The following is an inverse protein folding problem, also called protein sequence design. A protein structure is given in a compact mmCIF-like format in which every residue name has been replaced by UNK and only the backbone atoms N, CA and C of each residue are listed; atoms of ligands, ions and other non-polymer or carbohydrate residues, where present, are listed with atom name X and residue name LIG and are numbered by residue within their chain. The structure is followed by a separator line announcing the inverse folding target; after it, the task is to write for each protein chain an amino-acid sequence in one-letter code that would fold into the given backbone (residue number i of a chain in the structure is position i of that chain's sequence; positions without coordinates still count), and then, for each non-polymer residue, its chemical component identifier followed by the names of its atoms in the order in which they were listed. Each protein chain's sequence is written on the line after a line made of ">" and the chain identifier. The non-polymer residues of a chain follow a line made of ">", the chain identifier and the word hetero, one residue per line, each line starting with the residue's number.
data_IF_534369221055
#
_entry.id   IF_534369221055
#
_cell.length_a   1.000
_cell.length_b   1.000
_cell.length_c   1.000
_cell.angle_alpha   90.00
_cell.angle_beta   90.00
_cell.angle_gamma   90.00
#
_symmetry.space_group_name_H-M   'P 1'
#
loop_
_entity.id
_entity.type
_entity.pdbx_description
1 polymer ?
#
# COMPACT_ATOMS: atom_id res chain seq x y z
N UNK A 1 -3.25 3.02 -21.05
CA UNK A 1 -2.85 3.94 -21.45
C UNK A 1 -2.12 4.97 -20.97
N UNK A 2 -1.35 6.34 -21.24
CA UNK A 2 -1.36 7.76 -20.77
C UNK A 2 -2.64 8.11 -20.21
N UNK A 3 -2.60 8.93 -18.84
CA UNK A 3 -3.60 9.42 -18.39
C UNK A 3 -3.89 10.52 -19.05
N UNK A 4 -4.61 11.39 -19.73
CA UNK A 4 -4.82 12.54 -20.45
C UNK A 4 -4.80 13.94 -19.36
N UNK A 5 -4.86 15.35 -20.23
CA UNK A 5 -4.24 16.33 -19.28
C UNK A 5 -5.65 16.58 -17.83
N UNK A 6 -7.11 16.43 -18.53
CA UNK A 6 -7.87 16.67 -17.60
C UNK A 6 -7.93 15.14 -17.03
N UNK A 7 -7.48 14.31 -16.75
CA UNK A 7 -7.47 12.82 -15.83
C UNK A 7 -8.95 12.22 -16.08
N UNK A 8 -9.71 12.44 -17.29
CA UNK A 8 -10.82 12.08 -17.51
C UNK A 8 -10.62 10.60 -18.43
N UNK A 9 -9.53 10.42 -18.80
CA UNK A 9 -9.34 9.10 -19.88
C UNK A 9 -7.90 8.17 -19.23
N UNK A 10 -7.61 7.21 -19.80
CA UNK A 10 -6.23 6.60 -19.80
C UNK A 10 -5.96 6.07 -18.40
N UNK A 11 -4.78 5.35 -17.84
CA UNK A 11 -4.20 4.27 -16.47
C UNK A 11 -4.21 3.11 -17.13
N UNK A 12 -4.05 2.56 -16.64
CA UNK A 12 -3.51 1.10 -15.95
C UNK A 12 -4.68 0.16 -15.00
N UNK A 13 -5.14 -0.55 -15.00
CA UNK A 13 -5.74 -1.34 -13.93
C UNK A 13 -4.88 -2.30 -13.82
N UNK A 14 -5.04 -2.54 -12.34
CA UNK A 14 -3.98 -3.53 -11.30
C UNK A 14 -4.31 -4.87 -11.88
N UNK A 15 -5.52 -5.83 -12.42
CA UNK A 15 -6.20 -6.87 -12.49
C UNK A 15 -6.99 -6.71 -13.17
N UNK A 16 -7.43 -7.30 -14.46
CA UNK A 16 -8.54 -7.18 -15.25
C UNK A 16 -8.78 -8.68 -15.45
N UNK A 17 -9.84 -9.55 -14.80
CA UNK A 17 -10.22 -10.88 -14.97
C UNK A 17 -11.36 -11.00 -15.84
N UNK A 18 -11.25 -11.54 -17.36
CA UNK A 18 -12.33 -11.33 -18.30
C UNK A 18 -12.80 -12.89 -19.14
N UNK A 19 -13.25 -13.47 -19.74
CA UNK A 19 -13.98 -13.81 -20.34
C UNK A 19 -14.48 -13.72 -21.80
N UNK A 20 -15.03 -14.37 -22.46
CA UNK A 20 -15.81 -13.84 -24.21
C UNK A 20 -16.82 -12.61 -23.63
N UNK A 21 -17.44 -12.80 -22.48
CA UNK A 21 -18.94 -11.96 -22.16
C UNK A 21 -18.53 -10.72 -21.33
N UNK A 22 -17.70 -11.21 -19.83
CA UNK A 22 -17.65 -10.47 -18.91
C UNK A 22 -16.46 -10.15 -18.52
N UNK A 23 -16.24 -8.85 -17.59
CA UNK A 23 -14.87 -8.34 -17.17
C UNK A 23 -15.24 -8.15 -15.59
N UNK A 24 -14.32 -8.27 -15.28
CA UNK A 24 -14.02 -8.20 -13.47
C UNK A 24 -12.85 -6.95 -13.65
N UNK A 25 -13.27 -5.93 -13.03
CA UNK A 25 -11.49 -4.90 -12.84
C UNK A 25 -11.21 -5.04 -11.10
N UNK A 26 -10.30 -4.93 -11.00
CA UNK A 26 -9.48 -4.46 -9.49
C UNK A 26 -8.53 -3.78 -9.55
N UNK A 27 -8.63 -2.85 -8.70
CA UNK A 27 -7.90 -1.59 -8.23
C UNK A 27 -7.63 -1.74 -7.65
N UNK A 28 -5.93 -2.24 -6.89
CA UNK A 28 -5.71 -2.86 -5.37
C UNK A 28 -4.73 -1.32 -4.85
N UNK A 29 -5.29 -0.90 -3.76
CA UNK A 29 -4.28 0.01 -3.00
C UNK A 29 -4.17 -0.41 -0.93
N UNK A 30 -2.66 -0.20 -1.29
CA UNK A 30 -1.93 -0.67 0.05
C UNK A 30 -1.88 0.55 0.60
N UNK A 31 -0.96 1.32 0.54
CA UNK A 31 -0.31 1.86 0.36
C UNK A 31 -0.50 3.32 -0.46
N UNK A 32 -0.38 2.77 -1.46
CA UNK A 32 -0.97 3.64 -2.57
C UNK A 32 -1.97 4.73 -2.56
N UNK A 33 -1.76 6.44 -2.38
CA UNK A 33 -2.84 7.10 -2.56
C UNK A 33 -3.71 6.86 -3.93
N UNK A 34 -4.94 7.17 -3.95
CA UNK A 34 -6.10 7.49 -4.88
C UNK A 34 -5.74 8.27 -6.46
N UNK A 35 -5.79 7.54 -7.47
CA UNK A 35 -5.50 8.75 -8.02
C UNK A 35 -6.84 9.75 -8.66
N UNK A 36 -6.60 10.69 -9.49
CA UNK A 36 -7.92 11.54 -9.43
C UNK A 36 -8.91 10.75 -10.44
N UNK A 37 -10.09 10.33 -10.05
CA UNK A 37 -11.42 9.91 -10.94
C UNK A 37 -10.82 8.35 -11.79
N UNK A 38 -9.48 7.82 -10.92
CA UNK A 38 -9.49 6.16 -11.37
C UNK A 38 -10.59 5.48 -11.85
N UNK A 39 -11.65 5.43 -10.91
CA UNK A 39 -12.42 4.53 -11.02
C UNK A 39 -13.26 5.04 -11.91
N UNK A 40 -13.76 6.13 -12.17
CA UNK A 40 -14.90 7.01 -13.18
C UNK A 40 -14.09 6.65 -14.43
N UNK A 41 -12.81 6.86 -14.91
CA UNK A 41 -11.57 6.18 -16.04
C UNK A 41 -12.15 4.64 -16.09
N UNK A 42 -11.85 3.95 -15.37
CA UNK A 42 -11.99 2.43 -15.94
C UNK A 42 -13.95 2.14 -16.13
N UNK A 43 -14.50 3.00 -15.29
CA UNK A 43 -15.86 2.38 -15.89
C UNK A 43 -16.26 3.03 -17.50
N UNK A 44 -15.75 4.12 -17.29
CA UNK A 44 -15.62 4.29 -19.21
C UNK A 44 -15.30 3.69 -20.06
N UNK A 45 -14.12 3.03 -19.53
CA UNK A 45 -13.41 1.76 -20.40
C UNK A 45 -14.22 0.54 -20.64
N UNK A 46 -14.68 0.27 -19.43
CA UNK A 46 -15.74 -1.14 -19.21
C UNK A 46 -16.89 -0.47 -18.29
N UNK A 47 -18.07 -0.48 -19.60
CA UNK A 47 -18.92 0.58 -18.81
C UNK A 47 -19.93 -0.76 -17.96
N UNK A 48 -19.83 -2.00 -18.29
CA UNK A 48 -20.86 -3.04 -17.79
C UNK A 48 -20.34 -4.04 -16.94
N UNK A 49 -18.74 -3.49 -16.43
CA UNK A 49 -17.88 -4.26 -15.82
C UNK A 49 -17.62 -4.04 -14.24
N UNK A 50 -18.71 -4.88 -13.13
CA UNK A 50 -18.25 -4.54 -12.03
C UNK A 50 -16.41 -4.04 -11.27
N UNK A 51 -16.51 -3.44 -10.45
CA UNK A 51 -14.85 -2.73 -10.03
C UNK A 51 -15.21 -2.97 -8.70
N UNK A 52 -13.98 -3.53 -8.44
CA UNK A 52 -13.41 -4.28 -7.17
C UNK A 52 -12.03 -3.02 -6.20
N UNK A 53 -12.75 -2.65 -5.60
CA UNK A 53 -12.10 -1.57 -4.95
C UNK A 53 -11.38 -2.21 -3.50
N UNK A 54 -10.11 -2.46 -3.90
CA UNK A 54 -9.09 -3.39 -2.56
C UNK A 54 -8.35 -2.66 -1.98
N UNK A 55 -8.96 -2.14 -1.28
CA UNK A 55 -7.79 -2.02 0.44
C UNK A 55 -7.29 -2.40 1.32
N UNK A 56 -6.62 -2.46 2.43
CA UNK A 56 -6.62 -2.90 3.75
C UNK A 56 -7.46 -3.06 4.24
N UNK A 57 -8.03 -2.09 4.33
CA UNK A 57 -9.50 -1.53 5.53
C UNK A 57 -10.73 -1.72 5.27
N UNK A 58 -11.26 -2.14 3.89
CA UNK A 58 -11.93 -1.70 3.11
C UNK A 58 -12.33 0.13 3.21
N UNK A 59 -11.70 1.11 3.29
CA UNK A 59 -11.97 2.38 3.12
C UNK A 59 -12.88 2.46 1.42
N UNK A 60 -13.09 3.87 1.67
CA UNK A 60 -14.15 4.19 0.14
C UNK A 60 -13.08 4.58 -0.40
N UNK A 61 -13.29 5.14 -1.79
CA UNK A 61 -13.21 5.37 -2.84
C UNK A 61 -13.17 7.38 -3.28
N UNK A 62 -12.38 7.77 -2.47
CA UNK A 62 -12.79 9.29 -2.47
C UNK A 62 -13.11 10.28 -3.61
N UNK A 63 -12.47 9.62 -4.71
CA UNK A 63 -12.37 10.31 -6.49
C UNK A 63 -13.37 10.23 -7.06
N UNK A 64 -14.23 9.10 -6.77
CA UNK A 64 -15.47 8.16 -7.76
C UNK A 64 -16.55 8.78 -7.39
N UNK A 65 -16.68 10.02 -7.10
CA UNK A 65 -17.92 10.81 -6.40
C UNK A 65 -19.34 10.55 -7.44
N UNK A 66 -18.88 10.46 -8.64
CA UNK A 66 -20.03 10.23 -9.80
C UNK A 66 -20.75 8.66 -9.73
N UNK A 67 -19.80 7.89 -8.83
CA UNK A 67 -19.97 6.02 -9.13
C UNK A 67 -21.26 6.00 -7.30
N UNK A 68 -22.02 5.15 -7.54
CA UNK A 68 -22.59 4.57 -6.38
C UNK A 68 -21.97 2.95 -5.68
N UNK A 69 -21.62 2.83 -4.85
CA UNK A 69 -20.74 1.86 -4.00
C UNK A 69 -22.13 0.74 -4.18
N UNK A 70 -21.94 -0.57 -3.93
CA UNK A 70 -22.59 -1.54 -4.53
C UNK A 70 -23.32 -1.80 -5.95
N UNK A 71 -23.09 -0.87 -6.36
CA UNK A 71 -23.67 -0.58 -8.03
C UNK A 71 -22.79 -0.78 -8.59
N UNK A 72 -21.33 0.24 -9.12
CA UNK A 72 -20.64 0.40 -9.39
C UNK A 72 -19.46 -0.09 -9.24
N UNK A 73 -19.13 0.11 -8.04
CA UNK A 73 -18.00 -0.72 -8.04
C UNK A 73 -18.30 -1.21 -6.04
N UNK A 74 -17.60 -1.90 -5.77
CA UNK A 74 -17.64 -3.03 -4.85
C UNK A 74 -16.58 -2.66 -3.73
N UNK A 75 -16.57 -2.30 -2.58
CA UNK A 75 -15.28 -2.27 -1.72
C UNK A 75 -15.25 -3.80 -1.11
N UNK A 76 -13.92 -4.39 -0.97
CA UNK A 76 -13.32 -5.04 -0.43
C UNK A 76 -12.12 -5.12 0.38
N UNK A 77 -11.72 -5.74 1.45
CA UNK A 77 -10.45 -5.48 2.27
C UNK A 77 -9.94 -6.49 2.00
N UNK A 78 -8.81 -6.50 2.92
CA UNK A 78 -7.53 -7.52 2.82
C UNK A 78 -8.03 -7.94 4.59
N UNK A 79 -8.37 -7.29 5.14
CA UNK A 79 -8.42 -7.44 6.73
C UNK A 79 -9.61 -8.40 6.96
N UNK A 80 -10.22 -8.37 6.04
CA UNK A 80 -11.78 -9.18 6.18
C UNK A 80 -11.73 -10.30 5.55
N UNK A 81 -12.24 -9.55 4.15
CA UNK A 81 -12.73 -10.66 2.94
C UNK A 81 -11.35 -11.69 2.40
N UNK A 82 -10.47 -10.68 1.90
CA UNK A 82 -9.13 -11.89 1.50
C UNK A 82 -8.78 -13.04 2.49
N UNK A 83 -8.92 -12.29 3.69
CA UNK A 83 -8.33 -13.23 4.86
C UNK A 83 -9.19 -14.23 4.95
N UNK A 84 -10.51 -14.02 5.03
CA UNK A 84 -11.08 -14.99 4.96
C UNK A 84 -11.18 -15.85 3.40
N UNK A 85 -11.01 -15.53 2.94
CA UNK A 85 -11.18 -16.38 1.42
C UNK A 85 -9.81 -17.41 1.57
N UNK A 86 -8.28 -16.39 1.98
CA UNK A 86 -7.42 -17.55 1.97
C UNK A 86 -7.45 -18.72 3.24
N UNK A 87 -8.49 -18.21 4.26
CA UNK A 87 -8.77 -18.71 5.23
C UNK A 87 -9.46 -20.31 4.61
N UNK A 88 -10.65 -19.86 4.19
CA UNK A 88 -10.95 -20.96 3.42
C UNK A 88 -10.09 -21.70 2.19
N UNK A 89 -9.35 -21.61 0.99
CA UNK A 89 -8.27 -21.68 0.59
C UNK A 89 -7.36 -23.05 1.09
N UNK A 90 -7.16 -22.40 2.41
CA UNK A 90 -6.26 -23.58 3.37
C UNK A 90 -6.91 -24.50 3.64
N UNK A 91 -8.29 -24.49 3.51
CA UNK A 91 -9.12 -25.59 4.32
C UNK A 91 -8.97 -26.64 2.85
N UNK A 92 -9.51 -26.02 1.63
CA UNK A 92 -9.01 -26.84 0.32
C UNK A 92 -7.56 -27.48 -0.10
N UNK A 93 -6.99 -26.73 0.40
CA UNK A 93 -5.39 -26.76 0.12
C UNK A 93 -4.56 -27.99 1.02
N UNK A 94 -5.44 -28.85 1.89
CA UNK A 94 -4.69 -29.70 2.69
C UNK A 94 -4.26 -30.78 2.09
N UNK A 95 -4.70 -31.10 0.60
CA UNK A 95 -3.92 -32.38 0.32
C UNK A 95 -2.67 -31.78 -0.60
N UNK A 96 -2.41 -30.74 -0.60
CA UNK A 96 -1.62 -29.96 -1.39
C UNK A 96 -0.36 -29.21 -0.86
N UNK A 97 0.38 -30.13 0.21
CA UNK A 97 1.65 -29.64 1.46
C UNK A 97 1.83 -28.36 0.72
N UNK A 98 2.63 -28.26 0.08
CA UNK A 98 3.35 -27.01 -0.73
C UNK A 98 2.03 -25.81 -1.08
N UNK A 99 1.40 -26.05 -1.37
CA UNK A 99 0.41 -25.09 -1.97
C UNK A 99 -0.66 -24.70 -0.62
N UNK A 100 -0.47 -25.32 0.28
CA UNK A 100 -1.24 -25.03 1.82
C UNK A 100 0.38 -24.00 2.43
N UNK A 101 0.99 -24.76 2.38
CA UNK A 101 2.22 -23.43 3.03
C UNK A 101 2.64 -22.03 2.07
N UNK A 102 2.25 -21.97 0.86
CA UNK A 102 2.15 -20.68 0.07
C UNK A 102 1.07 -19.64 0.84
N UNK A 103 -0.10 -20.84 0.97
CA UNK A 103 -1.64 -19.98 1.60
C UNK A 103 -0.95 -19.36 2.99
N UNK A 104 -0.77 -20.05 3.86
CA UNK A 104 -0.11 -19.79 5.05
C UNK A 104 0.26 -19.09 5.21
N UNK A 105 1.57 -18.77 4.61
CA UNK A 105 2.31 -17.43 4.72
C UNK A 105 1.84 -16.42 3.98
N UNK A 106 0.86 -16.21 3.08
CA UNK A 106 0.03 -14.91 2.12
C UNK A 106 -0.67 -14.43 3.45
N UNK A 107 -1.53 -15.45 4.38
CA UNK A 107 -2.80 -15.42 5.82
C UNK A 107 -1.62 -14.24 6.69
N UNK A 108 -0.42 -14.61 6.74
CA UNK A 108 0.52 -14.29 7.76
C UNK A 108 1.17 -13.35 7.54
N UNK A 109 1.51 -12.73 6.25
CA UNK A 109 1.47 -11.56 5.74
C UNK A 109 0.49 -10.77 5.69
N UNK A 110 -1.27 -11.38 5.34
CA UNK A 110 -2.22 -10.28 4.85
C UNK A 110 -2.36 -9.83 6.67
N UNK A 111 -2.04 -10.95 7.53
CA UNK A 111 -2.59 -9.90 9.13
C UNK A 111 -1.36 -8.96 9.29
N UNK A 112 0.12 -9.36 8.79
CA UNK A 112 0.58 -8.57 9.49
C UNK A 112 0.40 -7.06 9.04
N UNK A 113 0.36 -6.89 7.57
CA UNK A 113 0.21 -5.68 6.90
C UNK A 113 -1.53 -5.40 7.51
N UNK A 114 -2.05 -5.70 7.92
CA UNK A 114 -3.82 -5.26 8.64
C UNK A 114 -3.61 -5.22 10.14
N UNK A 115 -2.51 -5.76 10.39
CA UNK A 115 -2.25 -5.67 12.47
C UNK A 115 -3.43 -6.40 13.24
N UNK A 116 -3.09 -7.59 12.67
CA UNK A 116 -4.01 -8.77 12.89
C UNK A 116 -2.75 -9.75 13.59
N UNK A 117 -1.88 -9.66 13.45
CA UNK A 117 -0.55 -10.08 14.03
C UNK A 117 -0.84 -10.31 15.69
N UNK A 118 -0.92 -11.39 15.95
CA UNK A 118 -1.32 -11.50 17.86
C UNK A 118 -0.47 -11.58 18.66
N UNK A 119 -0.43 -10.45 19.19
CA UNK A 119 -0.19 -10.60 20.60
C UNK A 119 -1.12 -10.09 21.24
N UNK A 120 -2.17 -10.48 21.22
CA UNK A 120 -3.63 -10.38 21.98
C UNK A 120 -3.73 -9.87 23.46
N UNK A 121 -2.67 -10.73 24.19
CA UNK A 121 -2.09 -9.87 25.21
C UNK A 121 -1.65 -8.86 24.99
N UNK A 122 -0.77 -7.91 24.48
CA UNK A 122 -0.15 -7.05 24.17
C UNK A 122 -1.23 -5.83 23.64
N UNK A 123 -2.36 -6.21 22.75
CA UNK A 123 -3.33 -5.22 22.29
C UNK A 123 -4.41 -5.16 23.63
N UNK A 124 -4.35 -6.21 24.42
CA UNK A 124 -5.02 -6.19 25.88
C UNK A 124 -4.43 -4.83 26.73
N UNK A 125 -2.97 -5.18 27.00
CA UNK A 125 -2.38 -4.82 28.05
C UNK A 125 -1.98 -2.82 26.90
N UNK A 126 -2.16 -2.94 25.76
CA UNK A 126 -2.23 -1.26 25.40
C UNK A 126 -3.39 -0.98 25.47
N UNK A 127 -5.01 -1.60 25.50
CA UNK A 127 -5.98 -0.60 25.62
C UNK A 127 -6.06 -0.06 27.12
N UNK A 128 -5.63 -1.36 27.65
CA UNK A 128 -5.96 -1.05 29.51
C UNK A 128 -4.58 0.44 29.46
N UNK A 129 -3.63 0.47 29.05
CA UNK A 129 -2.65 1.69 29.19
C UNK A 129 -3.21 2.43 28.60
N UNK A 130 -4.24 2.80 27.16
CA UNK A 130 -4.74 3.33 26.95
C UNK A 130 -5.73 4.01 27.41
N UNK A 131 -6.55 3.31 28.28
CA UNK A 131 -7.79 3.77 29.07
C UNK A 131 -7.38 4.53 30.05
N UNK A 132 -6.52 4.07 31.05
CA UNK A 132 -5.57 4.87 32.06
C UNK A 132 -5.02 6.10 31.84
N UNK A 133 -4.54 6.42 31.05
CA UNK A 133 -3.71 7.41 30.38
C UNK A 133 -4.44 8.36 28.74
N UNK A 134 -5.80 8.31 28.95
CA UNK A 134 -6.39 8.67 27.62
C UNK A 134 -5.94 9.93 27.44
N UNK A 135 -5.83 11.38 27.89
CA UNK A 135 -5.50 12.54 27.67
C UNK A 135 -3.97 12.21 27.03
N UNK A 136 -2.68 11.49 27.27
CA UNK A 136 -1.78 11.39 26.68
C UNK A 136 -1.44 10.50 25.77
N UNK A 137 -2.22 9.94 25.62
CA UNK A 137 -2.19 8.52 24.49
C UNK A 137 -3.28 9.31 23.47
N UNK A 138 -4.32 10.47 23.40
CA UNK A 138 -4.70 11.58 22.53
C UNK A 138 -3.76 12.19 21.80
N UNK A 139 -2.71 12.65 22.60
CA UNK A 139 -1.48 13.64 22.48
C UNK A 139 -0.92 13.09 21.87
N UNK A 140 -0.39 11.81 22.10
CA UNK A 140 0.22 11.00 20.99
C UNK A 140 0.07 10.67 19.84
N UNK A 141 -1.30 10.44 19.79
CA UNK A 141 -1.60 9.95 18.50
C UNK A 141 -1.64 11.06 17.42
N UNK A 142 -2.17 12.22 17.75
CA UNK A 142 -2.40 13.57 17.19
C UNK A 142 -0.67 13.88 16.93
N UNK A 143 0.55 13.33 17.40
CA UNK A 143 1.80 14.00 17.14
C UNK A 143 2.74 12.67 16.50
N UNK A 144 1.92 11.23 16.59
CA UNK A 144 2.45 10.25 16.20
C UNK A 144 3.18 10.43 14.31
N UNK A 145 2.48 10.98 13.82
CA UNK A 145 2.52 10.99 12.49
C UNK A 145 4.02 12.11 12.15
N UNK A 146 3.69 13.21 12.86
CA UNK A 146 5.53 14.00 13.10
C UNK A 146 6.36 13.45 13.71
N UNK A 147 6.23 13.05 14.93
CA UNK A 147 6.99 11.67 15.23
C UNK A 147 8.09 10.77 14.38
N UNK A 148 7.24 9.71 13.57
CA UNK A 148 7.09 9.22 12.94
C UNK A 148 8.09 9.96 11.14
N UNK A 149 7.42 10.78 10.84
CA UNK A 149 8.66 11.32 10.00
C UNK A 149 9.70 11.49 10.65
N UNK A 150 9.62 12.27 11.76
CA UNK A 150 11.36 12.85 11.94
C UNK A 150 12.17 11.90 11.96
N UNK A 151 11.73 10.64 12.65
CA UNK A 151 12.61 9.50 12.67
C UNK A 151 13.39 8.99 11.41
N UNK A 152 11.97 8.76 10.27
CA UNK A 152 12.18 8.38 8.84
C UNK A 152 13.59 9.36 8.39
N UNK A 153 13.32 10.92 8.71
CA UNK A 153 14.31 11.80 7.79
C UNK A 153 15.51 11.32 8.86
N UNK A 154 15.81 11.47 10.28
CA UNK A 154 16.75 11.00 10.79
C UNK A 154 17.36 10.07 10.25
N UNK A 155 17.00 8.58 9.76
CA UNK A 155 17.30 7.58 9.41
C UNK A 155 18.01 7.52 8.40
N UNK A 156 17.03 7.95 7.43
CA UNK A 156 17.70 8.86 5.98
C UNK A 156 18.85 9.31 5.64
N UNK A 157 19.23 10.70 6.51
CA UNK A 157 20.30 11.63 6.85
C UNK A 157 21.53 10.48 7.33
N UNK A 158 21.24 9.44 8.15
CA UNK A 158 22.27 8.80 8.87
C UNK A 158 22.66 8.07 7.41
N UNK A 159 21.88 7.16 6.87
CA UNK A 159 22.26 6.14 5.52
C UNK A 159 23.02 7.09 4.59
N UNK A 160 22.33 8.39 4.40
CA UNK A 160 23.16 9.07 3.40
C UNK A 160 24.53 9.19 4.13
N UNK A 161 24.49 9.79 5.18
CA UNK A 161 26.25 10.21 5.91
C UNK A 161 26.82 8.84 5.39
N UNK A 162 26.18 7.69 5.97
CA UNK A 162 27.11 6.66 5.73
C UNK A 162 27.84 6.24 4.58
N UNK A 163 26.66 5.80 3.72
CA UNK A 163 27.22 6.13 1.86
C UNK A 163 28.23 7.22 1.69
N UNK A 164 27.49 8.82 1.93
CA UNK A 164 28.79 9.29 1.51
C UNK A 164 29.92 8.88 2.35
N UNK A 165 30.27 8.89 3.26
CA UNK A 165 31.99 8.56 3.58
C UNK A 165 32.05 7.30 3.42
N UNK A 166 31.58 6.23 2.63
CA UNK A 166 31.74 5.15 2.26
C UNK A 166 32.10 4.92 1.38
N UNK A 167 31.44 5.56 0.15
CA UNK A 167 31.02 4.76 -0.92
C UNK A 167 31.80 6.17 -2.28
N UNK A 168 31.31 7.53 -1.67
CA UNK A 168 32.02 8.73 -2.67
C UNK A 168 33.77 9.27 -2.09
N UNK A 169 34.36 8.01 -2.63
CA UNK A 169 35.93 8.08 -3.21
C UNK A 169 36.00 7.48 -4.25
N UNK A 170 35.56 8.54 -4.82
CA UNK A 170 36.62 8.88 -6.37
C UNK A 170 35.56 8.64 -7.74
N UNK A 171 34.72 7.75 -7.75
CA UNK A 171 33.44 7.09 -8.60
C UNK A 171 32.57 7.51 -9.11
N UNK A 172 31.63 7.28 -7.26
CA UNK A 172 30.31 7.46 -6.83
C UNK A 172 29.83 8.86 -6.38
N UNK A 173 28.59 9.42 -7.02
CA UNK A 173 28.13 10.61 -6.66
C UNK A 173 26.72 10.27 -5.75
N UNK A 174 26.28 10.27 -4.76
CA UNK A 174 25.14 10.30 -4.09
C UNK A 174 24.35 11.03 -3.93
N UNK A 175 23.46 11.52 -4.42
CA UNK A 175 22.30 12.36 -4.40
C UNK A 175 20.35 11.97 -3.32
N UNK A 176 20.52 12.80 -2.50
CA UNK A 176 19.40 12.58 -1.65
C UNK A 176 18.29 13.56 -2.23
N UNK A 177 17.14 12.77 -2.70
CA UNK A 177 16.30 13.23 -3.29
C UNK A 177 15.49 13.61 -2.29
N UNK A 178 15.38 15.28 -1.94
CA UNK A 178 14.86 16.15 -1.01
C UNK A 178 13.40 16.40 -1.17
N UNK A 179 12.90 16.06 -1.66
CA UNK A 179 11.33 15.66 -2.14
C UNK A 179 10.19 15.88 -0.76
N UNK A 180 9.58 16.71 -0.57
CA UNK A 180 9.08 17.06 1.14
C UNK A 180 7.47 15.51 1.36
N UNK A 181 8.05 14.83 0.79
CA UNK A 181 6.88 13.65 1.04
C UNK A 181 8.08 12.66 1.82
N UNK A 182 8.13 12.06 2.57
CA UNK A 182 8.56 11.46 3.54
C UNK A 182 8.07 9.89 3.00
N UNK A 183 7.30 9.56 1.81
CA UNK A 183 6.90 8.56 0.96
C UNK A 183 8.19 8.14 0.24
N UNK A 184 8.83 8.94 -0.23
CA UNK A 184 9.53 8.68 -1.51
C UNK A 184 10.62 9.19 -1.27
N UNK A 185 11.43 9.13 -0.06
CA UNK A 185 12.73 9.61 0.14
C UNK A 185 13.52 7.93 -0.39
N UNK A 186 14.19 8.89 -1.40
CA UNK A 186 15.33 7.49 -1.86
C UNK A 186 16.61 7.81 -2.38
N UNK A 187 17.98 7.19 -2.13
CA UNK A 187 19.13 7.83 -2.32
C UNK A 187 19.39 7.31 -3.62
N UNK A 188 19.42 8.38 -5.05
CA UNK A 188 20.30 8.12 -6.06
C UNK A 188 21.97 7.84 -6.01
N UNK A 189 22.49 6.97 -6.76
CA UNK A 189 23.51 6.88 -7.27
C UNK A 189 23.98 6.62 -8.18
N UNK A 190 24.76 7.56 -8.78
CA UNK A 190 25.26 8.13 -10.23
C UNK A 190 26.94 7.69 -9.97
N UNK A 191 27.57 6.85 -11.33
CA UNK A 191 28.71 7.02 -11.72
C UNK A 191 29.41 8.27 -12.08
N UNK A 192 30.66 8.61 -11.47
CA UNK A 192 31.22 9.75 -12.43
C UNK A 192 31.57 9.41 -13.77
N UNK A 193 30.87 9.52 -15.13
CA UNK A 193 31.00 9.17 -16.15
C UNK A 193 32.74 9.92 -16.53
N UNK A 194 33.63 11.06 -15.88
CA UNK A 194 34.51 12.15 -16.43
C UNK A 194 36.16 11.43 -16.14
N UNK A 195 36.20 9.66 -16.17
CA UNK A 195 37.33 9.44 -16.52
C UNK A 195 37.70 8.35 -17.77
N UNK A 196 37.46 9.59 -19.26
CA UNK A 196 37.73 9.42 -20.05
C UNK A 196 39.07 10.82 -20.70
N UNK A 197 39.91 10.57 -20.25
CA UNK A 197 41.27 11.18 -20.90
C UNK A 197 42.72 10.51 -20.84
#
# INVERSE_FOLDING_TARGET
>A
GKINEDKTEGGRIDIVIKDNKKAFLIENKIYADEQTNQLIRYKKFYPNAPIIFLTLFGSDAKTATDLEINKDYFIISYEEHVLKWLEECLKEAVKYPMLREVIRQYINLVKKLTHQTTNQELKKEIMELIKNNFLEAAEIAKNYNAAKNDVIKKFWNKLFNFFEETLVKDTWRIEQNKTLIPKYNHLLFSHNENDKA
#
